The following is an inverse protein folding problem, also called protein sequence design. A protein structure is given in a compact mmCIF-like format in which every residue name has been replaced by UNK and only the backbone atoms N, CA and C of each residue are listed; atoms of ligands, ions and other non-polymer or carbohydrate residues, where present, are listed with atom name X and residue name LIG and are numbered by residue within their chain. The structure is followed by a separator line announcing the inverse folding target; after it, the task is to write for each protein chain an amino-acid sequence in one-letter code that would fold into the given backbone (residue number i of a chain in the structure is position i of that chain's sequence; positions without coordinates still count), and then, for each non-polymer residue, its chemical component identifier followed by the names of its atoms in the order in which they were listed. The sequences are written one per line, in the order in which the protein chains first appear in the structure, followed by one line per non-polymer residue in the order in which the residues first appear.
data_IF_222057125731
#
_entry.id   IF_222057125731
#
_cell.length_a   1.000
_cell.length_b   1.000
_cell.length_c   1.000
_cell.angle_alpha   90.00
_cell.angle_beta   90.00
_cell.angle_gamma   90.00
#
_symmetry.space_group_name_H-M   'P 1'
#
loop_
_entity.id
_entity.type
_entity.pdbx_description
1 polymer ?
#
# COMPACT_ATOMS: atom_id res chain seq x y z
N UNK A 1 5.52 -11.13 -6.26
CA UNK A 1 5.16 -10.03 -5.99
C UNK A 1 5.61 -9.28 -4.79
N UNK A 2 4.29 -9.68 -3.81
CA UNK A 2 4.27 -8.21 -2.64
C UNK A 2 5.41 -8.75 -1.61
N UNK A 3 5.92 -10.02 -1.45
CA UNK A 3 7.53 -10.21 -0.55
C UNK A 3 8.54 -8.67 -1.40
N UNK A 4 8.27 -8.65 -2.53
CA UNK A 4 9.64 -7.95 -2.92
C UNK A 4 9.18 -6.64 -2.77
N UNK A 5 7.70 -6.19 -2.62
CA UNK A 5 7.47 -5.07 -2.80
C UNK A 5 7.84 -4.51 -0.81
N UNK A 6 8.06 -5.45 -0.05
CA UNK A 6 8.22 -5.09 1.26
C UNK A 6 9.77 -4.10 1.46
N UNK A 7 9.97 -3.72 2.17
CA UNK A 7 10.93 -3.38 2.68
C UNK A 7 12.38 -4.51 3.39
N UNK A 8 13.16 -4.60 2.33
CA UNK A 8 14.02 -5.98 2.66
C UNK A 8 15.08 -5.85 4.38
N UNK A 9 14.78 -5.02 4.92
CA UNK A 9 15.24 -4.56 6.10
C UNK A 9 14.71 -5.21 7.32
N UNK A 10 13.29 -5.14 6.54
CA UNK A 10 12.30 -6.02 7.69
C UNK A 10 12.65 -7.40 7.55
N UNK A 11 12.64 -8.16 6.33
CA UNK A 11 13.60 -9.18 6.45
C UNK A 11 14.47 -9.22 7.48
N UNK A 12 15.94 -9.06 7.06
CA UNK A 12 16.87 -9.03 8.50
C UNK A 12 15.96 -9.13 9.68
N UNK A 13 14.94 -7.84 10.24
CA UNK A 13 14.55 -8.27 11.77
C UNK A 13 13.82 -9.15 12.04
N UNK A 14 13.04 -9.65 10.85
CA UNK A 14 12.46 -10.87 10.60
C UNK A 14 13.12 -12.26 11.16
N UNK A 15 14.13 -12.31 10.53
CA UNK A 15 15.37 -13.51 10.58
C UNK A 15 15.97 -13.46 11.91
N UNK A 16 15.97 -12.07 12.31
CA UNK A 16 17.08 -11.83 13.45
C UNK A 16 15.89 -11.80 15.03
N UNK A 17 14.72 -12.42 14.83
CA UNK A 17 13.65 -12.99 15.67
C UNK A 17 13.23 -11.69 16.57
N UNK A 18 13.19 -10.28 15.82
CA UNK A 18 12.50 -9.25 16.13
C UNK A 18 11.25 -8.77 15.57
N UNK A 19 10.19 -9.70 15.51
CA UNK A 19 9.08 -9.97 14.60
C UNK A 19 8.09 -8.67 14.93
N UNK A 20 7.52 -8.71 16.54
CA UNK A 20 6.99 -7.21 17.34
C UNK A 20 7.79 -6.09 16.22
N UNK A 21 8.65 -5.84 15.88
CA UNK A 21 8.86 -4.29 15.46
C UNK A 21 8.89 -4.40 14.24
N UNK A 22 8.78 -5.49 13.02
CA UNK A 22 8.49 -5.57 12.06
C UNK A 22 6.90 -5.60 11.87
N UNK A 23 6.20 -6.47 12.36
CA UNK A 23 4.40 -5.75 12.69
C UNK A 23 4.23 -4.13 13.12
N UNK A 24 5.08 -3.47 13.81
CA UNK A 24 4.77 -2.00 14.28
C UNK A 24 4.97 -1.37 13.41
N UNK A 25 5.94 -1.23 12.30
CA UNK A 25 6.25 -0.93 11.68
C UNK A 25 5.01 -0.24 10.41
N UNK A 26 4.84 1.25 10.96
CA UNK A 26 3.62 2.40 10.45
C UNK A 26 4.19 2.01 8.69
N UNK A 27 4.76 1.93 8.34
CA UNK A 27 5.10 1.85 7.01
C UNK A 27 4.50 0.84 6.15
N UNK A 28 4.97 -0.72 6.63
CA UNK A 28 4.19 -1.88 6.88
C UNK A 28 3.10 -2.32 6.53
N UNK A 29 2.70 -1.35 7.88
CA UNK A 29 0.95 -1.42 8.06
C UNK A 29 -0.07 -0.33 7.09
N UNK A 30 0.82 0.58 6.64
CA UNK A 30 -0.11 1.01 6.01
C UNK A 30 -0.18 0.78 4.50
N UNK A 31 1.74 -0.04 3.88
CA UNK A 31 1.17 -0.71 2.65
C UNK A 31 0.38 -1.96 2.53
N UNK A 32 0.23 -2.30 3.68
CA UNK A 32 -0.54 -3.66 4.04
C UNK A 32 -2.50 -3.47 3.72
N UNK A 33 -2.32 -1.94 4.78
CA UNK A 33 -4.14 -1.52 4.17
C UNK A 33 -4.07 -1.57 2.65
N UNK A 34 -3.47 -0.29 2.56
CA UNK A 34 -3.71 -0.08 1.15
C UNK A 34 -3.89 -1.36 -0.11
N UNK A 35 -3.13 -2.60 -0.23
CA UNK A 35 -3.29 -3.45 -0.52
C UNK A 35 -4.72 -4.35 -0.60
N UNK A 36 -4.86 -4.89 1.25
CA UNK A 36 -6.31 -5.29 1.67
C UNK A 36 -7.26 -4.50 1.17
N UNK A 37 -7.35 -2.83 1.45
CA UNK A 37 -8.33 -2.54 1.11
C UNK A 37 -8.58 -1.90 -0.68
N UNK A 38 -8.17 -1.99 -1.80
CA UNK A 38 -7.48 -2.08 -3.18
C UNK A 38 -8.06 -3.40 -3.44
N UNK A 39 -7.74 -4.51 -2.83
CA UNK A 39 -8.12 -5.88 -3.09
C UNK A 39 -9.47 -6.09 -2.67
N UNK A 40 -10.35 -5.65 -1.68
CA UNK A 40 -11.51 -6.01 -1.47
C UNK A 40 -12.32 -4.81 -2.08
N UNK A 41 -12.47 -3.92 -2.42
CA UNK A 41 -12.80 -2.94 -3.28
C UNK A 41 -13.02 -3.44 -4.98
N UNK A 42 -12.02 -3.78 -5.35
CA UNK A 42 -12.09 -4.70 -6.84
C UNK A 42 -12.79 -6.16 -6.65
N UNK A 43 -12.48 -6.73 -5.35
CA UNK A 43 -13.06 -7.86 -5.29
C UNK A 43 -14.98 -7.54 -5.21
N UNK A 44 -15.62 -6.52 -4.63
CA UNK A 44 -16.32 -6.53 -4.66
C UNK A 44 -17.29 -5.74 -6.12
N UNK A 45 -16.54 -5.51 -6.75
CA UNK A 45 -16.76 -4.55 -7.84
C UNK A 45 -16.64 -5.51 -9.29
N UNK A 46 -16.01 -6.85 -8.81
CA UNK A 46 -16.09 -7.40 -9.83
C UNK A 46 -16.28 -9.15 -9.84
N UNK A 47 -17.20 -9.36 -8.54
CA UNK A 47 -17.95 -10.44 -8.14
C UNK A 47 -19.05 -10.64 -9.01
N UNK A 48 -20.30 -9.75 -9.38
CA UNK A 48 -20.79 -10.26 -10.38
C UNK A 48 -20.26 -10.51 -12.03
N UNK A 49 -18.70 -10.67 -12.11
CA UNK A 49 -18.45 -11.81 -13.52
C UNK A 49 -17.94 -12.49 -13.13
N UNK A 50 -18.06 -13.00 -12.02
CA UNK A 50 -17.24 -14.49 -11.70
C UNK A 50 -18.77 -15.04 -11.30
N UNK A 51 -18.61 -16.59 -11.61
CA UNK A 51 -19.13 -17.44 -10.84
C UNK A 51 -19.12 -17.98 -9.69
N UNK A 52 -17.65 -17.89 -9.33
CA UNK A 52 -16.74 -18.53 -7.99
C UNK A 52 -16.31 -16.65 -7.61
N UNK A 53 -17.06 -16.77 -6.27
CA UNK A 53 -16.02 -15.26 -5.22
C UNK A 53 -14.84 -16.09 -5.05
N UNK A 54 -14.78 -17.12 -4.94
CA UNK A 54 -12.43 -17.38 -4.85
C UNK A 54 -11.80 -17.11 -5.80
N UNK A 55 -12.35 -17.05 -7.21
CA UNK A 55 -11.80 -16.70 -8.69
C UNK A 55 -11.77 -15.24 -8.25
N UNK A 56 -12.41 -14.26 -8.38
CA UNK A 56 -12.97 -13.29 -7.80
C UNK A 56 -11.68 -12.55 -7.27
N UNK A 57 -11.97 -13.29 -5.68
CA UNK A 57 -10.91 -12.80 -5.03
C UNK A 57 -9.75 -13.04 -5.45
N UNK A 58 -9.28 -13.99 -6.11
CA UNK A 58 -7.83 -14.25 -6.89
C UNK A 58 -7.33 -13.52 -7.22
N UNK A 59 -7.94 -13.39 -8.30
CA UNK A 59 -7.81 -12.12 -9.30
C UNK A 59 -7.96 -10.56 -8.86
N UNK A 60 -8.54 -10.74 -7.76
CA UNK A 60 -8.54 -8.93 -7.29
C UNK A 60 -7.05 -9.21 -6.62
N UNK A 61 -6.82 -10.12 -5.51
CA UNK A 61 -5.61 -9.63 -5.46
C UNK A 61 -4.40 -9.67 -5.81
N UNK A 62 -4.11 -10.78 -6.98
CA UNK A 62 -3.37 -11.25 -7.90
C UNK A 62 -3.01 -9.63 -8.70
N UNK A 63 -3.97 -9.62 -9.17
CA UNK A 63 -3.51 -7.92 -10.05
C UNK A 63 -3.26 -6.52 -9.73
N UNK A 64 -4.05 -6.63 -7.71
CA UNK A 64 -3.57 -5.80 -7.44
C UNK A 64 -1.86 -5.66 -6.69
N UNK A 65 -1.79 -6.71 -6.39
CA UNK A 65 0.13 -7.13 -6.21
C UNK A 65 0.58 -6.79 -7.26
N UNK A 66 0.40 -7.22 -8.60
CA UNK A 66 1.11 -7.00 -9.40
C UNK A 66 1.41 -5.71 -9.94
N UNK A 67 0.16 -4.91 -9.66
CA UNK A 67 0.32 -3.34 -9.91
C UNK A 67 1.07 -2.54 -9.10
N UNK A 68 0.97 -2.87 -7.96
CA UNK A 68 1.41 -1.72 -6.53
C UNK A 68 2.88 -2.60 -6.56
N UNK A 69 3.22 -4.14 -7.08
CA UNK A 69 4.90 -4.19 -6.87
C UNK A 69 5.24 -3.85 -8.14
N UNK A 70 5.01 -3.31 -8.91
CA UNK A 70 5.24 -2.85 -10.62
C UNK A 70 5.85 -4.17 -11.51
N UNK A 71 5.69 -5.19 -11.25
CA UNK A 71 5.73 -6.66 -11.83
C UNK A 71 4.92 -6.42 -13.11
N UNK A 72 4.14 -5.97 -13.53
CA UNK A 72 3.29 -6.06 -14.35
C UNK A 72 2.48 -7.29 -15.09
N UNK A 73 2.78 -8.43 -14.52
CA UNK A 73 2.01 -9.81 -14.60
C UNK A 73 0.54 -9.91 -14.51
N UNK A 74 -0.02 -10.57 -15.45
CA UNK A 74 -1.63 -10.36 -15.46
C UNK A 74 -1.98 -11.97 -15.66
N UNK A 75 -2.96 -12.23 -14.64
CA UNK A 75 -3.79 -13.69 -14.81
C UNK A 75 -5.11 -13.50 -15.62
N UNK A 76 -5.88 -12.69 -15.61
CA UNK A 76 -7.07 -12.18 -16.22
C UNK A 76 -7.03 -11.08 -17.47
N UNK A 77 -8.16 -10.65 -18.31
CA UNK A 77 -7.78 -9.34 -18.86
C UNK A 77 -8.85 -8.59 -17.75
N UNK A 78 -7.67 -7.51 -17.57
CA UNK A 78 -8.08 -6.15 -16.21
C UNK A 78 -9.50 -5.19 -17.17
N UNK A 79 -9.17 -5.44 -18.65
CA UNK A 79 -9.67 -4.41 -19.67
C UNK A 79 -11.09 -4.76 -19.87
N UNK A 80 -11.60 -5.94 -19.37
CA UNK A 80 -13.36 -6.17 -19.18
C UNK A 80 -13.65 -6.10 -17.60
N UNK A 81 -12.87 -6.14 -17.08
CA UNK A 81 -13.45 -5.29 -15.86
C UNK A 81 -14.07 -4.13 -15.59
N UNK A 82 -15.16 -3.58 -14.65
CA UNK A 82 -16.00 -2.25 -14.54
C UNK A 82 -15.31 -1.29 -14.51
N UNK A 83 -15.12 0.27 -14.95
CA UNK A 83 -14.78 1.26 -14.51
C UNK A 83 -13.77 1.54 -13.56
N UNK A 84 -14.43 1.18 -12.49
CA UNK A 84 -14.10 1.69 -11.18
C UNK A 84 -12.88 0.74 -10.87
N UNK A 85 -12.91 -0.36 -10.88
CA UNK A 85 -11.81 -1.25 -10.81
C UNK A 85 -10.48 -0.86 -11.66
N UNK A 86 -10.75 -1.14 -12.98
CA UNK A 86 -9.43 0.08 -13.76
C UNK A 86 -8.97 1.18 -13.43
N UNK A 87 -10.13 2.02 -13.04
CA UNK A 87 -9.99 3.68 -12.17
C UNK A 87 -8.69 3.09 -11.05
N UNK A 88 -9.22 2.20 -9.84
CA UNK A 88 -8.37 1.69 -8.52
C UNK A 88 -6.74 1.29 -8.96
N UNK A 89 -6.75 0.37 -10.01
CA UNK A 89 -5.65 0.09 -10.60
C UNK A 89 -4.62 1.36 -11.35
N UNK A 90 -5.13 2.36 -12.26
CA UNK A 90 -4.54 3.58 -12.28
C UNK A 90 -3.93 3.76 -11.41
N UNK A 91 -4.96 4.16 -10.25
CA UNK A 91 -4.44 4.89 -8.88
C UNK A 91 -3.14 4.28 -8.14
N UNK A 92 -3.77 3.11 -8.03
CA UNK A 92 -2.48 1.68 -7.61
C UNK A 92 -1.26 1.97 -8.37
N UNK A 93 -0.89 2.38 -9.51
CA UNK A 93 0.29 2.52 -10.36
C UNK A 93 0.81 4.01 -9.85
N UNK A 94 0.78 4.80 -9.35
CA UNK A 94 0.98 5.85 -8.91
C UNK A 94 1.86 5.26 -7.07
N UNK A 95 1.16 4.46 -6.45
CA UNK A 95 1.42 3.96 -5.25
C UNK A 95 2.08 2.48 -5.37
N UNK A 96 3.82 2.52 -5.11
CA UNK A 96 4.68 1.68 -4.91
C UNK A 96 4.49 1.27 -3.84
N UNK A 97 5.76 0.33 -3.60
CA UNK A 97 5.79 -0.58 -2.32
C UNK A 97 6.39 0.01 -1.29
N UNK A 98 7.39 -0.70 -0.45
CA UNK A 98 7.70 0.31 0.52
C UNK A 98 9.16 0.61 0.57
N UNK A 99 9.38 1.92 0.90
CA UNK A 99 10.99 2.28 1.21
C UNK A 99 11.99 0.79 0.83
N UNK A 100 13.08 1.04 0.56
CA UNK A 100 13.98 -0.26 0.53
C UNK A 100 13.45 -1.37 -0.21
N UNK A 101 12.24 -1.42 -0.92
CA UNK A 101 11.95 -2.42 -1.95
C UNK A 101 12.35 -2.38 -3.13
N UNK A 102 12.42 -3.58 -4.16
CA UNK A 102 12.33 -3.25 -5.44
C UNK A 102 11.37 -3.25 -6.46
N UNK A 103 10.32 -2.48 -5.77
CA UNK A 103 9.00 -1.60 -6.64
C UNK A 103 9.27 -0.21 -6.69
N UNK A 104 8.79 -0.05 -8.10
CA UNK A 104 9.10 1.39 -8.79
C UNK A 104 7.88 2.15 -8.04
N UNK A 105 7.98 3.03 -8.79
CA UNK A 105 6.17 4.40 -8.54
C UNK A 105 7.20 5.32 -7.03
N UNK A 106 6.02 6.08 -6.44
CA UNK A 106 6.28 6.91 -5.57
C UNK A 106 5.96 5.75 -3.70
N UNK A 107 7.03 5.59 -3.58
CA UNK A 107 7.54 4.55 -2.05
C UNK A 107 6.32 5.31 -0.98
N UNK A 108 5.47 4.12 -0.92
CA UNK A 108 4.46 4.03 0.31
C UNK A 108 5.07 4.95 1.45
N UNK A 109 6.22 5.11 1.95
CA UNK A 109 7.01 5.83 3.29
C UNK A 109 6.58 7.46 2.93
N UNK A 110 6.78 7.67 1.49
CA UNK A 110 6.73 8.93 1.65
C UNK A 110 5.41 9.36 1.09
N UNK A 111 4.41 9.06 0.54
CA UNK A 111 3.32 8.97 0.89
C UNK A 111 2.72 9.41 2.51
N UNK A 112 2.99 8.25 3.34
CA UNK A 112 2.31 8.28 4.30
C UNK A 112 2.93 9.74 5.50
N UNK A 113 4.29 10.50 4.87
CA UNK A 113 5.16 11.41 5.30
C UNK A 113 4.14 12.46 5.12
N UNK A 114 4.02 12.60 3.34
CA UNK A 114 3.34 13.72 2.96
C UNK A 114 1.60 13.86 3.93
N UNK A 115 1.32 12.74 3.72
CA UNK A 115 -0.68 12.75 4.48
C UNK A 115 0.01 13.65 5.95
N UNK A 116 1.12 12.63 6.89
CA UNK A 116 1.35 12.94 8.12
C UNK A 116 1.30 14.62 8.18
N UNK A 117 2.37 15.29 7.39
CA UNK A 117 2.46 16.53 7.13
C UNK A 117 1.63 17.30 6.81
N UNK A 118 0.98 16.89 6.14
CA UNK A 118 -0.52 17.75 5.45
C UNK A 118 -1.59 17.44 6.63
N UNK A 119 -1.87 16.75 7.14
CA UNK A 119 -2.45 16.89 8.55
C UNK A 119 -1.90 17.83 9.03
N UNK A 120 -0.57 17.45 9.76
CA UNK A 120 0.39 18.67 10.75
C UNK A 120 0.21 19.94 10.32
N UNK A 121 -0.08 20.50 8.90
CA UNK A 121 0.04 21.86 8.18
C UNK A 121 -1.46 22.22 9.06
N UNK A 122 -2.33 21.48 8.40
CA UNK A 122 -4.03 21.78 8.83
C UNK A 122 -4.30 22.07 10.20
N UNK A 123 -3.80 21.18 10.96
CA UNK A 123 -3.90 21.29 12.55
C UNK A 123 -2.56 22.90 13.14
N UNK A 124 -2.06 22.65 11.94
CA UNK A 124 -1.34 24.03 12.56
C UNK A 124 -2.07 25.73 12.46
N UNK A 125 -2.47 25.44 11.35
CA UNK A 125 -3.58 26.60 10.73
C UNK A 125 -4.87 26.92 12.31
N UNK A 126 -5.33 25.44 12.61
CA UNK A 126 -6.61 26.11 13.74
C UNK A 126 -5.85 26.18 15.01
N UNK A 127 -4.30 25.61 15.65
CA UNK A 127 -3.68 25.78 16.81
C UNK A 127 -1.78 26.30 16.51
N UNK A 128 -1.59 27.20 16.33
CA UNK A 128 -0.32 28.11 15.95
C UNK A 128 0.43 28.00 17.17
N UNK A 129 0.00 27.91 18.24
CA UNK A 129 1.31 27.34 19.28
C UNK A 129 1.40 26.10 19.45
N UNK A 130 0.92 24.89 19.11
CA UNK A 130 1.16 23.11 19.20
C UNK A 130 2.72 23.07 18.52
N UNK A 131 3.40 22.77 18.68
CA UNK A 131 4.56 22.45 18.17
C UNK A 131 4.70 20.92 18.06
N UNK A 132 4.21 20.11 17.52
CA UNK A 132 3.72 18.59 16.89
C UNK A 132 5.30 18.09 16.14
N UNK A 133 6.24 17.22 16.46
CA UNK A 133 7.25 17.06 15.36
C UNK A 133 6.67 15.82 14.55
N UNK A 134 6.75 15.69 13.22
CA UNK A 134 6.60 14.41 12.45
C UNK A 134 7.19 12.69 13.13
N UNK A 135 6.72 12.03 13.45
CA UNK A 135 6.93 10.67 13.86
C UNK A 135 7.14 9.25 12.52
N UNK A 136 7.99 8.51 11.89
CA UNK A 136 7.86 7.56 11.02
C UNK A 136 8.58 6.65 12.20
N UNK A 137 8.05 5.36 12.05
CA UNK A 137 8.65 4.41 13.18
C UNK A 137 9.22 4.57 13.75
N UNK A 138 8.83 6.30 14.46
CA UNK A 138 9.30 6.30 16.42
C UNK A 138 10.23 7.51 16.23
N UNK A 139 10.76 7.59 15.15
CA UNK A 139 11.98 8.18 14.60
C UNK A 139 11.73 10.13 14.07
N UNK A 140 11.82 10.72 14.48
CA UNK A 140 11.74 12.30 14.07
C UNK A 140 12.13 12.23 12.63
N UNK A 141 11.37 13.12 12.18
CA UNK A 141 11.87 13.62 10.90
C UNK A 141 11.47 15.03 10.52
N UNK A 142 12.84 15.18 9.99
CA UNK A 142 12.59 16.84 10.19
C UNK A 142 12.48 17.22 8.76
#
# INVERSE_FOLDING_TARGET
MLLGSLNFALFFLALTGRAKQVIKSDELQFFLLIVAGASLLIFWNILPLYDTAGHALRDAVFQVTSVISTSGFSTTDYNLWPPFAQTILVLLMFVGGCSGSTAGSIKCGRILLLLRSSTRSLLRLSHPRAVRVVKLDGKVVD
#
